data_IF_541842390751
#
_entry.id   IF_541842390751
#
_cell.length_a   1.000
_cell.length_b   1.000
_cell.length_c   1.000
_cell.angle_alpha   90.00
_cell.angle_beta   90.00
_cell.angle_gamma   90.00
#
_symmetry.space_group_name_H-M   'P 1'
#
loop_
_entity.id
_entity.type
_entity.pdbx_description
1 polymer ?
#
# COMPACT_ATOMS: atom_id res chain seq x y z
N UNK A 1 -15.12 22.37 -36.59
CA UNK A 1 -14.71 20.95 -36.98
C UNK A 1 -14.38 20.98 -35.49
N UNK A 2 -15.49 20.32 -34.93
CA UNK A 2 -15.58 19.99 -33.55
C UNK A 2 -14.33 18.62 -33.11
N UNK A 3 -13.36 18.45 -32.43
CA UNK A 3 -13.08 17.60 -32.32
C UNK A 3 -13.50 16.44 -31.60
N UNK A 4 -14.05 15.05 -32.14
CA UNK A 4 -14.55 14.01 -32.13
C UNK A 4 -13.26 13.40 -30.59
N UNK A 5 -14.29 12.98 -29.19
CA UNK A 5 -13.56 12.56 -28.08
C UNK A 5 -13.00 11.16 -28.29
N UNK A 6 -11.67 10.70 -28.11
CA UNK A 6 -10.86 9.30 -28.58
C UNK A 6 -12.13 8.11 -27.62
N UNK A 7 -13.59 8.37 -26.74
CA UNK A 7 -14.50 7.68 -26.23
C UNK A 7 -15.60 7.58 -27.25
N UNK A 8 -15.91 8.82 -28.62
CA UNK A 8 -16.59 8.58 -29.00
C UNK A 8 -16.14 7.54 -30.69
N UNK A 9 -14.88 7.64 -30.99
CA UNK A 9 -14.63 7.11 -32.13
C UNK A 9 -13.82 5.88 -31.53
N UNK A 10 -14.04 5.40 -30.35
CA UNK A 10 -13.85 3.51 -29.52
C UNK A 10 -15.46 3.26 -30.01
N UNK A 11 -16.33 4.18 -29.23
CA UNK A 11 -17.73 3.56 -29.39
C UNK A 11 -18.26 3.54 -30.54
N UNK A 12 -18.13 4.01 -32.05
CA UNK A 12 -18.19 4.48 -33.36
C UNK A 12 -17.81 3.30 -33.75
N UNK A 13 -16.10 3.03 -33.93
CA UNK A 13 -15.67 1.78 -34.08
C UNK A 13 -16.53 0.40 -33.50
N UNK A 14 -16.67 0.27 -32.31
CA UNK A 14 -17.13 -1.18 -32.03
C UNK A 14 -18.65 -1.12 -32.45
N UNK A 15 -19.68 -0.13 -32.62
CA UNK A 15 -20.86 0.22 -33.09
C UNK A 15 -20.88 -0.28 -35.00
N UNK A 16 -19.82 0.13 -35.09
CA UNK A 16 -19.57 -0.52 -36.92
C UNK A 16 -19.20 -1.53 -37.01
N UNK A 17 -18.67 -2.26 -36.26
CA UNK A 17 -18.35 -3.70 -36.13
C UNK A 17 -19.56 -4.29 -35.95
N UNK A 18 -20.20 -4.29 -34.62
CA UNK A 18 -21.59 -4.46 -34.16
C UNK A 18 -22.57 -4.59 -35.24
N UNK A 19 -22.81 -3.19 -35.99
CA UNK A 19 -23.71 -2.80 -37.33
C UNK A 19 -23.14 -3.74 -38.25
N UNK A 20 -22.44 -3.92 -38.66
CA UNK A 20 -21.60 -4.78 -39.87
C UNK A 20 -22.03 -6.31 -39.67
N UNK A 21 -21.86 -6.52 -38.58
CA UNK A 21 -21.83 -8.02 -37.85
C UNK A 21 -23.48 -8.29 -38.04
N UNK A 22 -24.12 -7.40 -37.43
CA UNK A 22 -25.75 -7.84 -37.78
C UNK A 22 -26.28 -7.32 -39.28
N UNK A 23 -25.95 -6.67 -39.79
CA UNK A 23 -26.14 -6.31 -41.75
C UNK A 23 -25.55 -7.83 -41.97
N UNK A 24 -24.55 -8.53 -41.93
CA UNK A 24 -24.06 -9.78 -42.50
C UNK A 24 -25.06 -10.92 -41.92
N UNK A 25 -25.71 -10.67 -40.60
CA UNK A 25 -26.32 -11.92 -40.68
C UNK A 25 -28.03 -11.54 -40.95
N UNK A 26 -28.45 -10.32 -41.14
CA UNK A 26 -29.63 -9.86 -41.94
C UNK A 26 -29.72 -10.26 -43.35
N UNK A 27 -28.25 -9.95 -44.15
CA UNK A 27 -27.74 -10.31 -45.37
C UNK A 27 -28.83 -12.23 -45.70
N UNK A 28 -28.33 -12.91 -45.04
CA UNK A 28 -28.35 -14.37 -44.46
C UNK A 28 -29.78 -14.32 -44.90
N UNK A 29 -30.10 -14.15 -44.28
CA UNK A 29 -31.94 -14.14 -44.30
C UNK A 29 -33.09 -13.03 -45.17
N UNK A 30 -32.65 -11.91 -45.51
CA UNK A 30 -33.51 -11.16 -46.03
C UNK A 30 -32.41 -11.11 -47.71
N UNK A 31 -31.88 -11.39 -47.59
CA UNK A 31 -30.73 -11.36 -49.29
C UNK A 31 -31.24 -12.41 -50.33
N UNK A 32 -31.55 -14.09 -49.47
CA UNK A 32 -32.19 -14.71 -50.27
C UNK A 32 -33.47 -14.71 -50.35
N UNK A 33 -34.67 -14.12 -49.39
CA UNK A 33 -36.26 -13.67 -49.60
C UNK A 33 -36.33 -12.64 -50.55
N UNK A 34 -35.77 -11.64 -50.85
CA UNK A 34 -35.65 -10.24 -51.73
C UNK A 34 -34.95 -10.96 -53.48
N UNK A 35 -34.51 -11.13 -53.38
CA UNK A 35 -33.62 -11.47 -54.48
C UNK A 35 -34.27 -12.77 -55.15
N UNK A 36 -35.21 -13.30 -55.08
CA UNK A 36 -36.51 -13.76 -55.58
C UNK A 36 -37.05 -13.09 -56.84
N UNK A 37 -36.96 -11.93 -55.91
CA UNK A 37 -38.05 -10.62 -57.61
C UNK A 37 -37.12 -9.82 -58.49
N UNK A 38 -35.87 -10.38 -58.43
CA UNK A 38 -35.35 -10.23 -59.68
C UNK A 38 -34.56 -8.57 -59.80
N UNK A 39 -33.91 -8.68 -60.74
CA UNK A 39 -32.91 -7.24 -60.31
C UNK A 39 -33.38 -6.07 -59.84
N UNK A 40 -34.46 -5.62 -59.83
CA UNK A 40 -35.15 -4.60 -58.84
C UNK A 40 -34.91 -4.82 -57.28
N UNK A 41 -35.19 -6.52 -56.73
CA UNK A 41 -35.07 -6.81 -55.23
C UNK A 41 -33.73 -6.78 -54.87
N UNK A 42 -32.67 -7.22 -55.62
CA UNK A 42 -31.14 -6.65 -55.38
C UNK A 42 -30.86 -5.56 -54.89
N UNK A 43 -31.08 -4.44 -56.29
CA UNK A 43 -30.82 -2.72 -56.27
C UNK A 43 -31.54 -2.37 -54.31
N UNK A 44 -33.10 -2.68 -54.11
CA UNK A 44 -33.58 -2.39 -53.04
C UNK A 44 -32.74 -3.11 -51.39
N UNK A 45 -32.50 -4.52 -51.89
CA UNK A 45 -31.74 -5.20 -50.82
C UNK A 45 -30.57 -4.27 -50.14
N UNK A 46 -29.36 -4.12 -51.10
CA UNK A 46 -28.52 -3.32 -51.23
C UNK A 46 -28.36 -2.04 -50.51
N UNK A 47 -29.46 -0.92 -51.15
CA UNK A 47 -29.55 0.45 -50.26
C UNK A 47 -30.01 0.19 -48.93
N UNK A 48 -30.98 -0.52 -48.68
CA UNK A 48 -31.63 -1.15 -47.17
C UNK A 48 -30.22 -1.39 -46.08
N UNK A 49 -29.79 -2.38 -47.10
CA UNK A 49 -27.96 -2.84 -46.11
C UNK A 49 -27.26 -1.18 -45.58
N UNK A 50 -27.12 -0.82 -46.75
CA UNK A 50 -26.60 0.78 -46.29
C UNK A 50 -27.13 1.81 -45.34
N UNK A 51 -28.41 1.56 -45.39
CA UNK A 51 -28.94 2.29 -44.53
C UNK A 51 -28.70 1.64 -43.03
N UNK A 52 -29.01 0.35 -43.02
CA UNK A 52 -29.42 -0.26 -41.47
C UNK A 52 -27.36 0.20 -41.22
N UNK A 53 -26.29 -0.25 -42.09
CA UNK A 53 -25.36 -0.11 -41.57
C UNK A 53 -24.60 1.39 -41.01
N UNK A 54 -25.15 2.07 -41.74
CA UNK A 54 -25.34 3.42 -41.50
C UNK A 54 -25.91 3.83 -40.28
N UNK A 55 -27.17 3.33 -40.02
CA UNK A 55 -28.02 3.66 -38.42
C UNK A 55 -27.01 3.23 -37.57
N UNK A 56 -26.77 2.17 -37.48
CA UNK A 56 -26.19 1.50 -36.68
C UNK A 56 -24.60 2.03 -36.29
N UNK A 57 -24.29 1.97 -37.17
CA UNK A 57 -22.80 3.42 -36.94
C UNK A 57 -22.88 4.33 -36.07
N UNK A 58 -24.11 5.10 -36.10
CA UNK A 58 -24.33 6.34 -35.49
C UNK A 58 -25.16 6.18 -34.43
N UNK A 59 -26.05 5.09 -34.20
CA UNK A 59 -26.53 4.77 -32.67
C UNK A 59 -25.57 4.16 -32.33
N UNK A 60 -24.59 3.23 -32.40
CA UNK A 60 -22.80 3.70 -32.07
C UNK A 60 -22.36 4.63 -31.60
N UNK A 61 -21.93 5.31 -32.24
CA UNK A 61 -21.19 6.71 -31.69
C UNK A 61 -22.00 7.29 -30.71
N UNK A 62 -23.19 7.65 -30.54
CA UNK A 62 -24.28 8.03 -29.73
C UNK A 62 -24.31 6.94 -28.22
N UNK A 63 -24.53 6.39 -28.54
CA UNK A 63 -24.10 5.40 -27.33
C UNK A 63 -23.12 4.87 -26.68
N UNK A 64 -22.17 5.18 -27.17
CA UNK A 64 -20.38 5.12 -27.00
C UNK A 64 -20.15 6.52 -26.31
N UNK A 65 -20.14 7.68 -26.71
CA UNK A 65 -20.10 9.13 -26.14
C UNK A 65 -21.06 8.68 -24.63
N UNK A 66 -22.39 7.73 -24.00
CA UNK A 66 -22.60 7.97 -23.51
C UNK A 66 -22.65 6.91 -22.36
N UNK A 67 -21.34 5.94 -22.86
CA UNK A 67 -20.95 4.79 -22.19
C UNK A 67 -19.55 5.51 -21.80
N UNK A 68 -19.38 6.18 -20.73
CA UNK A 68 -18.27 6.51 -20.19
C UNK A 68 -17.47 4.81 -19.76
N UNK A 69 -16.32 5.03 -20.51
CA UNK A 69 -15.63 3.77 -20.65
C UNK A 69 -15.00 4.41 -19.21
N UNK A 70 -14.91 3.61 -18.44
CA UNK A 70 -14.35 4.00 -17.06
C UNK A 70 -12.92 3.66 -17.53
N UNK A 71 -12.33 4.86 -17.41
CA UNK A 71 -11.06 4.90 -17.91
C UNK A 71 -9.84 3.54 -17.54
N UNK A 72 -9.63 2.10 -18.66
CA UNK A 72 -8.85 1.35 -17.58
C UNK A 72 -7.67 2.43 -17.34
N UNK A 73 -7.09 2.51 -16.26
CA UNK A 73 -5.89 2.77 -15.78
C UNK A 73 -4.89 3.45 -16.53
N UNK A 74 -4.92 4.30 -17.46
CA UNK A 74 -3.79 4.48 -18.05
C UNK A 74 -2.18 4.23 -17.47
N UNK A 75 -1.99 3.11 -18.12
CA UNK A 75 -0.44 2.15 -17.54
C UNK A 75 0.38 3.14 -18.92
N UNK A 76 0.65 4.57 -18.03
CA UNK A 76 1.74 5.58 -18.31
C UNK A 76 2.76 4.79 -17.88
N UNK A 77 3.72 4.06 -19.02
CA UNK A 77 5.10 4.08 -19.18
C UNK A 77 5.65 3.50 -17.55
N UNK A 78 6.21 2.49 -17.25
CA UNK A 78 7.21 1.79 -16.46
C UNK A 78 6.86 0.71 -15.31
N UNK A 79 7.11 -0.39 -16.12
CA UNK A 79 7.10 -1.63 -15.86
C UNK A 79 8.20 -1.42 -14.48
N UNK A 80 7.78 -1.08 -13.29
CA UNK A 80 8.39 -1.00 -11.88
C UNK A 80 7.48 -1.78 -11.23
N UNK A 81 7.82 -3.39 -10.80
CA UNK A 81 7.56 -4.26 -9.87
C UNK A 81 5.89 -4.83 -9.58
N UNK A 82 5.98 -5.85 -9.40
CA UNK A 82 4.61 -6.51 -9.38
C UNK A 82 4.05 -6.39 -7.94
N UNK A 83 4.54 -5.43 -7.32
CA UNK A 83 3.70 -4.94 -5.72
C UNK A 83 2.69 -4.42 -5.72
N UNK A 84 1.51 -4.56 -4.67
CA UNK A 84 0.40 -3.63 -4.72
C UNK A 84 0.91 -2.65 -4.29
N UNK A 85 -0.07 -1.27 -4.93
CA UNK A 85 0.42 0.42 -4.46
C UNK A 85 0.29 -0.06 -2.93
N UNK A 86 0.83 1.13 -2.35
CA UNK A 86 0.83 1.67 -0.94
C UNK A 86 0.16 3.01 -0.49
N UNK A 87 -0.75 2.91 0.21
CA UNK A 87 -1.12 4.50 0.39
C UNK A 87 -0.12 4.93 2.20
N UNK A 88 0.69 5.26 2.07
CA UNK A 88 1.47 5.97 2.71
C UNK A 88 0.72 7.02 4.09
N UNK A 89 1.02 7.64 5.27
CA UNK A 89 0.63 7.88 5.89
C UNK A 89 1.84 8.95 6.90
N UNK A 90 1.26 10.14 7.31
CA UNK A 90 2.18 11.25 7.93
C UNK A 90 3.39 10.98 8.88
N UNK A 91 2.21 9.82 9.66
CA UNK A 91 2.72 9.20 10.89
C UNK A 91 4.30 8.63 10.49
N UNK A 92 4.37 7.82 9.11
CA UNK A 92 5.32 6.66 8.78
C UNK A 92 6.55 8.37 7.94
N UNK A 93 5.77 8.58 7.59
CA UNK A 93 6.51 9.61 6.31
C UNK A 93 7.84 10.20 7.78
N UNK A 94 7.05 10.97 9.15
CA UNK A 94 7.77 11.69 9.79
C UNK A 94 8.69 10.74 10.78
N UNK A 95 8.45 9.76 10.76
CA UNK A 95 8.90 8.39 11.26
C UNK A 95 10.82 8.32 10.61
N UNK A 96 10.40 8.39 9.23
CA UNK A 96 11.50 8.48 8.15
C UNK A 96 12.57 6.90 7.91
N UNK A 97 11.57 5.77 9.10
CA UNK A 97 12.45 4.92 9.13
C UNK A 97 11.75 3.70 7.30
N UNK A 98 10.85 4.34 6.49
CA UNK A 98 9.92 3.78 5.77
C UNK A 98 11.50 3.49 4.35
N UNK A 99 12.29 4.43 4.68
CA UNK A 99 13.27 5.07 3.46
C UNK A 99 14.45 3.55 3.28
N UNK A 100 14.73 3.46 4.95
CA UNK A 100 15.41 2.34 5.02
C UNK A 100 14.83 0.90 4.19
N UNK A 101 13.69 0.82 4.55
CA UNK A 101 13.00 -0.65 4.21
C UNK A 101 12.84 -0.41 2.99
N UNK A 102 12.36 1.05 1.99
CA UNK A 102 12.14 0.99 0.54
C UNK A 102 13.61 0.30 -0.10
N UNK A 103 14.64 1.04 0.62
CA UNK A 103 15.88 0.90 0.28
C UNK A 103 16.69 -0.39 0.39
N UNK A 104 16.19 -1.01 1.02
CA UNK A 104 16.23 -2.67 1.33
C UNK A 104 15.61 -3.56 0.45
N UNK A 105 14.87 -3.18 0.17
CA UNK A 105 14.08 -4.35 -1.07
C UNK A 105 12.60 -4.52 -0.26
N UNK A 106 12.66 -4.26 1.61
CA UNK A 106 11.33 -5.08 1.69
C UNK A 106 10.17 -4.50 1.11
N UNK A 107 10.28 -3.30 0.79
CA UNK A 107 8.94 -2.31 0.30
C UNK A 107 9.01 -2.25 -1.10
N UNK A 108 7.97 -2.81 -1.48
CA UNK A 108 8.26 -3.10 -3.12
C UNK A 108 6.88 -2.43 -3.91
N UNK A 109 6.79 -1.97 -4.90
CA UNK A 109 5.69 -1.21 -5.64
C UNK A 109 5.35 0.29 -5.25
N UNK A 110 4.13 0.75 -6.48
CA UNK A 110 4.83 2.14 -5.69
C UNK A 110 3.82 2.53 -4.84
N UNK A 111 4.45 4.02 -4.34
CA UNK A 111 4.05 4.45 -2.76
C UNK A 111 2.94 5.70 -3.40
N UNK A 112 2.02 5.37 -2.97
CA UNK A 112 0.97 6.84 -2.83
C UNK A 112 0.73 7.83 -1.35
N UNK A 113 1.03 9.03 -2.03
CA UNK A 113 0.93 9.78 -0.64
C UNK A 113 -0.39 10.86 -1.01
N UNK A 114 -1.24 10.91 -0.37
CA UNK A 114 -2.12 11.93 -0.60
C UNK A 114 -2.10 13.23 -0.11
N UNK A 115 -2.72 14.08 -0.92
CA UNK A 115 -2.02 15.44 -0.82
C UNK A 115 -2.96 16.18 0.57
N UNK A 116 -3.67 15.56 1.33
CA UNK A 116 -3.93 16.06 2.17
C UNK A 116 -2.90 15.66 3.45
N UNK A 117 -2.08 14.40 3.35
CA UNK A 117 -1.02 14.05 4.25
C UNK A 117 0.15 15.06 3.83
N UNK A 118 0.52 15.61 2.71
CA UNK A 118 1.29 16.95 2.45
C UNK A 118 0.72 17.93 2.89
N UNK A 119 -0.56 18.29 3.26
CA UNK A 119 -1.14 19.69 4.20
C UNK A 119 -0.91 19.07 5.65
N UNK A 120 -1.09 17.58 5.98
CA UNK A 120 -1.16 17.95 7.55
C UNK A 120 0.76 17.96 7.64
N UNK A 121 1.78 17.32 6.85
CA UNK A 121 2.83 17.68 7.42
C UNK A 121 3.05 19.34 6.95
N UNK A 122 3.06 19.89 6.19
CA UNK A 122 2.91 21.62 6.30
C UNK A 122 2.65 22.07 7.68
N UNK A 123 1.80 21.61 7.91
CA UNK A 123 0.74 21.95 9.39
C UNK A 123 2.00 21.32 10.48
N UNK A 124 2.74 19.97 9.94
CA UNK A 124 3.92 20.28 11.42
C UNK A 124 4.50 20.99 11.47
N UNK A 125 5.60 20.76 9.96
CA UNK A 125 6.79 21.85 9.70
C UNK A 125 5.87 24.01 10.15
N UNK A 126 5.28 23.98 10.23
CA UNK A 126 4.63 25.70 10.02
C UNK A 126 4.49 25.49 11.51
N UNK A 127 4.80 24.71 12.49
CA UNK A 127 4.25 24.86 13.97
C UNK A 127 5.12 25.74 14.94
N UNK A 128 4.74 26.30 15.92
CA UNK A 128 5.55 27.01 16.37
C UNK A 128 6.01 26.46 17.78
N UNK A 129 6.21 24.83 17.54
CA UNK A 129 6.98 24.10 18.42
C UNK A 129 8.04 23.50 17.87
N UNK A 130 9.25 24.14 18.48
CA UNK A 130 10.56 23.92 17.37
C UNK A 130 10.78 22.20 17.21
N UNK A 131 9.98 21.67 17.90
CA UNK A 131 10.66 20.36 17.56
C UNK A 131 9.38 19.38 16.61
N UNK A 132 8.25 19.83 16.78
CA UNK A 132 7.16 19.51 15.69
C UNK A 132 7.61 20.02 14.54
N UNK A 133 8.38 21.09 14.29
CA UNK A 133 8.35 21.68 13.13
C UNK A 133 9.45 21.07 12.70
N UNK A 134 11.23 20.75 13.45
CA UNK A 134 12.26 19.89 13.05
C UNK A 134 11.63 18.98 12.45
N UNK A 135 10.49 18.01 13.04
CA UNK A 135 9.91 16.47 12.53
C UNK A 135 9.41 16.58 11.30
N UNK A 136 8.27 17.61 10.70
CA UNK A 136 8.19 18.15 9.56
C UNK A 136 9.03 18.28 8.64
N UNK A 137 9.76 18.90 8.92
CA UNK A 137 11.08 19.48 7.84
C UNK A 137 11.69 18.38 7.45
N UNK A 138 11.60 17.26 8.59
CA UNK A 138 12.48 15.75 8.15
C UNK A 138 11.66 14.80 7.43
N UNK A 139 10.34 15.27 7.81
CA UNK A 139 9.34 14.62 6.43
C UNK A 139 9.19 15.22 5.39
N UNK A 140 9.91 15.93 4.59
CA UNK A 140 9.89 16.71 3.74
C UNK A 140 11.51 16.11 2.90
N UNK A 141 12.27 16.34 3.82
CA UNK A 141 13.59 15.61 3.33
C UNK A 141 13.12 13.73 2.96
N UNK A 142 12.55 13.27 3.92
CA UNK A 142 11.91 11.89 3.45
C UNK A 142 11.19 11.56 2.30
N UNK A 143 10.51 12.48 2.41
CA UNK A 143 9.58 12.22 0.56
C UNK A 143 10.37 12.36 -0.45
N UNK A 144 11.77 13.41 -0.08
CA UNK A 144 12.39 13.69 -1.48
C UNK A 144 13.53 12.33 -1.48
N UNK A 145 14.09 11.97 -0.56
CA UNK A 145 14.32 10.30 -0.81
C UNK A 145 13.50 9.62 -1.26
N UNK A 146 12.51 9.72 -0.55
CA UNK A 146 11.46 8.23 -1.71
C UNK A 146 10.73 8.62 -2.78
N UNK A 147 10.82 9.58 -3.28
CA UNK A 147 10.96 10.02 -4.79
C UNK A 147 12.12 9.48 -5.85
N UNK A 148 13.12 9.60 -5.07
CA UNK A 148 14.58 9.21 -5.64
C UNK A 148 14.48 8.16 -5.69
N UNK A 149 14.20 7.54 -4.87
CA UNK A 149 14.60 5.84 -4.51
C UNK A 149 13.04 4.61 -5.29
N UNK A 150 12.14 5.31 -5.40
CA UNK A 150 10.67 4.71 -5.77
C UNK A 150 9.60 5.82 -6.55
N UNK A 151 8.89 4.47 -7.44
CA UNK A 151 7.73 5.56 -7.92
C UNK A 151 7.06 6.07 -7.20
N UNK A 152 7.08 7.27 -6.85
CA UNK A 152 5.84 8.18 -5.67
C UNK A 152 4.97 8.89 -6.05
N UNK A 153 3.99 7.99 -6.37
CA UNK A 153 2.11 9.32 -7.00
C UNK A 153 1.73 10.03 -5.65
N UNK A 154 1.46 11.05 -6.30
CA UNK A 154 0.53 11.98 -5.47
C UNK A 154 -0.85 12.34 -5.50
N UNK A 155 -1.74 11.69 -5.03
CA UNK A 155 -3.14 11.25 -4.70
C UNK A 155 -3.70 12.57 -4.71
N UNK A 156 -4.53 13.12 -5.65
CA UNK A 156 -5.48 14.71 -5.74
C UNK A 156 -6.57 14.23 -5.22
N UNK A 157 -7.08 12.74 -4.74
CA UNK A 157 -8.45 11.94 -4.52
C UNK A 157 -8.70 12.89 -3.31
N UNK A 158 -9.63 14.04 -3.19
CA UNK A 158 -10.25 14.19 -1.62
C UNK A 158 -11.05 13.64 -1.57
N UNK A 159 -11.86 13.23 -0.65
CA UNK A 159 -13.02 12.51 -0.24
C UNK A 159 -13.80 13.63 0.61
N UNK A 160 -14.34 15.11 -0.04
CA UNK A 160 -15.05 15.86 0.63
C UNK A 160 -16.45 15.43 1.28
N UNK A 161 -16.58 14.48 0.59
CA UNK A 161 -18.11 13.99 1.25
C UNK A 161 -17.95 12.89 2.19
N UNK A 162 -16.81 13.06 3.08
CA UNK A 162 -16.86 12.88 4.23
C UNK A 162 -16.53 13.85 5.67
N UNK A 163 -17.18 13.34 6.21
CA UNK A 163 -17.08 14.50 7.59
C UNK A 163 -15.41 15.03 7.96
N UNK A 164 -15.50 16.16 7.88
CA UNK A 164 -14.20 17.44 8.26
C UNK A 164 -13.26 16.89 9.15
N UNK A 165 -11.88 16.21 8.87
CA UNK A 165 -11.30 16.33 10.20
C UNK A 165 -10.87 14.45 10.16
N UNK A 166 -11.71 13.64 9.58
CA UNK A 166 -11.70 11.87 9.66
C UNK A 166 -10.44 11.64 8.64
N UNK A 167 -9.28 12.14 8.95
CA UNK A 167 -8.31 11.59 8.42
C UNK A 167 -7.67 10.13 8.08
N UNK A 168 -7.99 9.22 8.95
CA UNK A 168 -7.96 7.97 9.30
C UNK A 168 -8.77 7.35 8.26
N UNK A 169 -10.52 7.72 8.17
CA UNK A 169 -11.42 6.85 7.34
C UNK A 169 -11.09 7.38 5.79
N UNK A 170 -10.44 8.46 5.44
CA UNK A 170 -10.00 8.71 4.24
C UNK A 170 -8.79 8.24 3.73
N UNK A 171 -8.28 7.90 4.59
CA UNK A 171 -6.64 7.12 4.23
C UNK A 171 -7.35 5.56 4.04
N UNK A 172 -8.35 4.91 4.25
CA UNK A 172 -8.96 3.97 4.74
C UNK A 172 -9.46 3.18 3.32
N UNK A 173 -10.34 4.34 2.99
CA UNK A 173 -11.11 4.55 1.82
C UNK A 173 -10.49 4.41 0.69
N UNK A 174 -9.37 5.55 0.75
CA UNK A 174 -8.27 5.32 -0.77
C UNK A 174 -7.79 4.00 -0.54
N UNK A 175 -7.09 3.85 0.05
CA UNK A 175 -6.51 1.88 0.45
C UNK A 175 -7.63 1.22 -0.37
N UNK A 176 -9.04 1.33 0.19
CA UNK A 176 -10.34 0.25 -0.52
C UNK A 176 -10.09 0.32 -1.95
N UNK A 177 -10.22 1.69 -2.40
CA UNK A 177 -10.47 2.42 -3.71
C UNK A 177 -9.64 1.45 -4.82
N UNK A 178 -8.78 1.69 -4.27
CA UNK A 178 -6.93 1.46 -4.90
C UNK A 178 -6.63 -0.02 -5.34
N UNK A 179 -7.46 -0.67 -4.00
CA UNK A 179 -6.88 -2.07 -3.92
C UNK A 179 -5.18 -1.63 -3.20
N UNK A 180 -5.13 -0.85 -2.30
CA UNK A 180 -3.56 -1.08 -1.92
C UNK A 180 -3.52 -1.36 -0.46
N UNK A 181 -2.41 -1.14 0.12
CA UNK A 181 -1.90 -1.95 1.33
C UNK A 181 -1.67 -0.22 2.17
N UNK A 182 -2.40 -0.26 3.53
CA UNK A 182 -1.58 0.92 4.18
C UNK A 182 -0.72 1.05 4.61
N UNK A 183 0.51 2.16 4.91
CA UNK A 183 1.51 2.08 5.60
C UNK A 183 1.39 2.85 6.68
N UNK A 184 1.25 2.80 7.89
CA UNK A 184 1.16 3.27 9.21
C UNK A 184 1.95 3.23 10.27
N UNK A 185 2.17 4.27 11.09
CA UNK A 185 2.76 4.29 12.58
C UNK A 185 1.74 3.70 13.77
N UNK A 186 0.72 4.06 13.38
CA UNK A 186 -0.46 4.29 14.14
C UNK A 186 -1.60 3.22 14.66
N UNK A 187 -1.20 2.66 15.91
CA UNK A 187 -2.02 1.31 16.31
C UNK A 187 -3.50 1.06 15.90
N UNK A 188 -4.07 2.46 16.31
CA UNK A 188 -5.30 2.72 16.12
C UNK A 188 -5.80 2.65 14.47
N UNK A 189 -4.85 3.45 13.83
CA UNK A 189 -5.74 3.22 12.61
C UNK A 189 -5.27 1.96 11.93
N UNK A 190 -4.05 1.18 12.09
CA UNK A 190 -3.95 -0.23 12.21
C UNK A 190 -5.37 -0.77 12.32
N UNK A 191 -5.80 -0.87 13.31
CA UNK A 191 -6.95 -1.44 13.75
C UNK A 191 -8.25 -1.09 13.50
N UNK A 192 -8.30 -0.25 13.10
CA UNK A 192 -9.67 0.36 11.79
C UNK A 192 -9.77 -0.35 10.52
N UNK A 193 -8.80 0.04 10.05
CA UNK A 193 -8.18 -0.29 8.57
C UNK A 193 -8.65 -2.27 8.35
N UNK A 194 -7.70 -3.13 9.48
CA UNK A 194 -8.67 -4.43 9.63
C UNK A 194 -9.85 -4.59 9.98
N UNK A 195 -11.07 -3.53 10.69
CA UNK A 195 -12.00 -3.86 10.19
C UNK A 195 -12.99 -4.18 9.15
N UNK A 196 -12.19 -2.98 8.48
CA UNK A 196 -12.36 -2.70 7.07
C UNK A 196 -12.41 -3.61 5.96
N UNK A 197 -11.01 -4.47 6.22
CA UNK A 197 -10.67 -5.12 5.16
C UNK A 197 -9.66 -5.19 4.29
N UNK A 198 -8.83 -3.53 5.23
CA UNK A 198 -7.64 -3.46 4.63
C UNK A 198 -6.27 -3.76 5.15
N UNK A 199 -5.50 -4.41 4.33
CA UNK A 199 -4.24 -4.92 4.51
C UNK A 199 -3.34 -3.63 4.94
N UNK A 200 -2.82 -3.84 6.25
CA UNK A 200 -1.94 -3.14 6.88
C UNK A 200 -0.23 -3.04 7.16
N UNK A 201 0.61 -2.56 6.50
CA UNK A 201 2.35 -2.92 6.79
C UNK A 201 2.60 -1.55 8.26
N UNK A 202 2.28 -2.24 9.32
CA UNK A 202 3.11 -1.53 10.40
C UNK A 202 4.53 -1.55 10.56
N UNK A 203 5.56 -0.40 10.72
CA UNK A 203 7.07 -0.55 10.72
C UNK A 203 7.24 -0.84 12.31
N UNK A 204 6.30 -0.49 13.03
CA UNK A 204 6.69 -1.10 14.27
C UNK A 204 6.40 -2.34 14.21
N UNK A 205 5.42 -2.85 13.89
CA UNK A 205 5.34 -4.66 13.71
C UNK A 205 6.27 -5.22 13.21
N UNK A 206 6.90 -4.32 12.06
CA UNK A 206 8.06 -5.26 11.19
C UNK A 206 9.21 -4.98 11.80
N UNK A 207 9.58 -3.82 12.46
CA UNK A 207 10.99 -3.91 13.44
C UNK A 207 10.61 -4.66 14.70
N UNK A 208 9.82 -5.43 15.16
CA UNK A 208 9.27 -6.34 15.86
C UNK A 208 9.42 -7.65 15.39
N UNK A 209 8.84 -7.69 13.87
CA UNK A 209 9.04 -9.10 13.69
C UNK A 209 10.75 -9.51 12.83
N UNK A 210 11.53 -8.56 12.66
CA UNK A 210 13.17 -8.73 12.56
C UNK A 210 14.01 -8.75 13.87
N UNK A 211 13.42 -8.59 14.81
CA UNK A 211 14.54 -9.00 16.37
C UNK A 211 15.02 -10.13 16.24
N UNK A 212 16.35 -10.62 16.37
CA UNK A 212 16.81 -11.59 16.47
C UNK A 212 15.99 -12.71 17.51
N UNK A 213 15.79 -13.73 17.13
CA UNK A 213 15.53 -14.95 17.65
C UNK A 213 16.76 -15.55 18.92
N UNK A 214 16.35 -15.28 20.00
CA UNK A 214 17.51 -16.14 21.14
C UNK A 214 16.61 -16.88 21.24
N UNK A 215 17.04 -18.03 21.92
CA UNK A 215 16.71 -19.53 22.34
C UNK A 215 17.12 -20.04 23.55
N UNK A 216 16.43 -20.81 24.49
CA UNK A 216 16.75 -21.61 26.10
C UNK A 216 17.75 -22.15 25.01
N UNK A 217 19.01 -21.66 26.04
CA UNK A 217 20.16 -22.74 25.56
C UNK A 217 21.46 -21.99 25.05
N UNK A 218 21.18 -20.75 24.15
CA UNK A 218 21.83 -19.99 23.37
C UNK A 218 23.14 -18.74 24.75
N UNK A 219 24.44 -18.98 24.47
CA UNK A 219 25.11 -18.26 25.47
C UNK A 219 25.24 -16.73 25.24
N UNK A 220 24.52 -15.71 25.62
CA UNK A 220 24.71 -14.33 25.41
C UNK A 220 26.05 -13.26 26.39
N UNK A 221 26.72 -12.57 26.07
CA UNK A 221 26.82 -11.41 26.62
C UNK A 221 26.57 -10.27 27.06
N UNK A 222 26.72 -10.03 28.18
CA UNK A 222 25.67 -9.27 28.69
C UNK A 222 26.24 -8.04 29.87
N UNK A 223 26.06 -6.72 29.86
CA UNK A 223 26.14 -6.17 30.98
C UNK A 223 25.16 -6.20 32.08
N UNK A 224 25.37 -6.38 33.21
CA UNK A 224 24.06 -6.07 33.86
C UNK A 224 24.04 -4.89 34.71
N UNK A 225 23.22 -4.02 34.75
CA UNK A 225 22.87 -2.66 34.73
C UNK A 225 22.53 -2.48 36.12
N UNK A 226 21.52 -3.43 36.04
CA UNK A 226 21.06 -2.79 37.95
C UNK A 226 20.34 -3.66 37.85
N UNK A 227 19.82 -3.47 39.76
CA UNK A 227 18.62 -4.84 40.66
C UNK A 227 18.00 -5.29 39.73
N UNK A 228 17.12 -6.56 39.88
CA UNK A 228 15.93 -6.59 38.93
C UNK A 228 14.76 -6.82 40.16
N UNK A 229 13.80 -7.12 39.61
CA UNK A 229 12.54 -7.26 41.03
C UNK A 229 12.42 -8.00 41.68
N UNK A 230 13.17 -9.32 41.95
CA UNK A 230 13.42 -10.15 42.87
C UNK A 230 14.80 -10.19 43.65
N UNK A 231 15.32 -10.43 44.63
CA UNK A 231 16.13 -9.63 45.59
C UNK A 231 17.60 -10.43 45.02
N UNK A 232 17.54 -11.49 43.73
CA UNK A 232 18.54 -12.43 43.47
C UNK A 232 19.02 -12.13 42.02
N UNK A 233 18.02 -11.40 41.34
CA UNK A 233 17.88 -10.88 40.02
C UNK A 233 18.55 -9.63 39.92
N UNK A 234 19.73 -9.81 38.81
CA UNK A 234 19.99 -8.55 37.65
C UNK A 234 19.03 -8.37 36.42
N UNK A 235 19.15 -6.81 35.77
CA UNK A 235 18.40 -6.77 34.77
C UNK A 235 20.12 -6.24 33.88
N UNK A 236 19.53 -6.41 32.68
CA UNK A 236 20.67 -5.76 31.43
C UNK A 236 20.10 -5.62 30.22
N UNK A 237 20.11 -5.32 29.06
CA UNK A 237 19.70 -5.16 28.41
C UNK A 237 20.73 -5.50 26.95
N UNK A 238 19.72 -6.26 25.70
CA UNK A 238 20.56 -6.09 24.56
C UNK A 238 20.54 -4.86 23.28
N UNK A 239 21.53 -5.17 22.84
CA UNK A 239 21.87 -3.99 21.75
C UNK A 239 20.74 -3.89 20.98
N UNK A 240 20.07 -3.84 20.85
CA UNK A 240 18.39 -4.14 20.26
C UNK A 240 17.25 -3.15 21.64
N UNK A 241 18.02 -3.22 22.79
CA UNK A 241 17.04 -2.99 23.90
C UNK A 241 16.39 -3.87 24.17
N UNK A 242 16.11 -5.31 23.91
CA UNK A 242 15.53 -6.45 24.58
C UNK A 242 16.10 -6.60 26.12
N UNK A 243 14.94 -6.65 27.31
CA UNK A 243 15.35 -6.29 28.64
C UNK A 243 15.52 -7.96 28.63
N UNK A 244 16.45 -8.13 29.77
CA UNK A 244 17.35 -9.78 29.68
C UNK A 244 17.58 -9.89 31.05
N UNK A 245 16.61 -10.35 32.36
CA UNK A 245 16.51 -10.61 33.18
C UNK A 245 17.95 -11.92 33.72
N UNK A 246 18.50 -12.03 34.51
CA UNK A 246 20.18 -12.63 34.81
C UNK A 246 19.47 -13.34 36.41
N UNK A 247 19.41 -14.12 36.74
CA UNK A 247 19.23 -15.04 37.92
C UNK A 247 20.15 -15.30 38.41
N UNK A 248 20.17 -15.05 39.73
CA UNK A 248 21.77 -14.53 40.50
C UNK A 248 22.75 -13.09 39.90
N UNK A 249 21.80 -12.67 39.13
CA UNK A 249 22.68 -11.40 38.32
C UNK A 249 22.72 -10.03 39.60
N UNK A 250 22.71 -10.20 40.81
CA UNK A 250 22.52 -9.18 41.64
C UNK A 250 24.08 -8.60 41.89
N UNK A 251 24.97 -9.87 41.89
CA UNK A 251 26.26 -9.79 42.86
C UNK A 251 27.34 -9.48 41.25
N UNK A 252 26.63 -9.39 40.25
CA UNK A 252 27.08 -8.88 38.65
C UNK A 252 26.90 -7.56 38.27
N UNK A 253 26.31 -6.92 39.19
CA UNK A 253 25.68 -5.32 38.97
C UNK A 253 27.52 -4.60 38.31
N UNK A 254 27.46 -4.14 37.24
CA UNK A 254 28.14 -3.48 36.91
C UNK A 254 29.35 -3.76 36.46
N UNK A 255 29.35 -5.36 36.36
CA UNK A 255 30.03 -6.12 35.00
C UNK A 255 29.45 -6.91 34.26
N UNK A 256 30.47 -6.92 33.04
CA UNK A 256 29.83 -7.98 31.61
C UNK A 256 30.07 -9.23 32.00
N UNK A 257 29.02 -10.03 31.65
CA UNK A 257 29.08 -11.38 32.09
C UNK A 257 28.44 -12.10 31.13
N UNK A 258 28.88 -13.81 30.88
CA UNK A 258 28.49 -14.80 29.86
C UNK A 258 27.28 -15.26 30.75
N UNK A 259 26.04 -15.14 30.07
CA UNK A 259 25.02 -15.81 30.36
C UNK A 259 24.20 -17.26 29.74
N UNK A 260 23.14 -18.10 29.61
CA UNK A 260 23.10 -18.71 29.40
C UNK A 260 21.82 -18.80 29.32
N UNK A 261 20.66 -18.57 28.19
CA UNK A 261 19.25 -18.26 28.43
C UNK A 261 18.78 -19.36 28.96
N UNK A 262 17.49 -18.99 30.16
CA UNK A 262 17.19 -20.27 30.25
C UNK A 262 15.23 -20.29 29.42
N UNK A 263 14.59 -19.18 29.51
CA UNK A 263 13.12 -18.43 29.04
C UNK A 263 13.26 -17.56 28.41
N UNK A 264 11.99 -17.55 27.76
CA UNK A 264 11.96 -16.17 26.71
C UNK A 264 10.58 -15.42 27.28
N UNK A 265 10.28 -14.93 27.62
CA UNK A 265 8.77 -14.76 27.35
C UNK A 265 8.48 -13.16 26.84
N UNK A 266 7.30 -13.30 25.83
CA UNK A 266 6.63 -12.36 25.03
C UNK A 266 5.72 -11.51 26.29
N UNK A 267 5.67 -10.20 26.30
CA UNK A 267 4.96 -9.75 27.02
C UNK A 267 4.43 -8.54 26.41
N UNK A 268 3.28 -7.35 26.61
CA UNK A 268 2.75 -6.36 25.64
C UNK A 268 3.85 -5.06 25.70
N UNK A 269 4.80 -4.99 26.73
CA UNK A 269 5.71 -4.18 26.12
C UNK A 269 7.18 -4.73 25.35
N UNK A 270 6.53 -5.84 24.68
CA UNK A 270 8.05 -6.72 24.24
C UNK A 270 8.32 -7.72 24.42
N UNK A 271 9.39 -8.10 24.33
CA UNK A 271 10.16 -9.47 24.44
C UNK A 271 11.02 -9.47 25.49
N UNK A 272 10.92 -9.95 26.60
CA UNK A 272 12.02 -10.10 27.98
C UNK A 272 12.40 -11.96 27.95
N UNK A 273 13.85 -11.59 28.08
CA UNK A 273 14.52 -13.45 28.25
C UNK A 273 15.30 -13.21 29.55
N UNK A 274 15.24 -14.71 30.00
CA UNK A 274 15.49 -14.76 30.92
C UNK A 274 16.73 -16.01 31.26
N UNK A 275 17.95 -15.43 31.71
CA UNK A 275 19.05 -16.15 31.49
C UNK A 275 19.57 -16.44 32.92
N UNK A 276 20.32 -17.13 32.95
CA UNK A 276 21.94 -17.51 34.25
C UNK A 276 22.93 -17.56 34.14
N UNK A 277 24.14 -17.05 34.92
CA UNK A 277 25.73 -16.69 34.72
C UNK A 277 25.74 -18.04 34.21
N UNK A 278 26.82 -18.07 33.07
CA UNK A 278 27.37 -19.51 32.44
C UNK A 278 28.37 -19.48 33.91
N UNK A 279 28.11 -20.97 34.51
CA UNK A 279 28.98 -21.32 35.81
C UNK A 279 30.05 -21.79 34.97
N UNK A 280 31.42 -21.31 34.99
CA UNK A 280 32.51 -22.05 34.96
C UNK A 280 32.80 -23.33 35.40
N UNK A 281 33.01 -24.02 34.54
CA UNK A 281 32.71 -25.58 35.09
C UNK A 281 34.26 -25.55 35.95
N UNK A 282 33.70 -25.93 37.20
CA UNK A 282 35.21 -26.35 37.66
C UNK A 282 35.12 -27.38 37.70
N UNK A 283 36.83 -27.85 36.52
CA UNK A 283 37.23 -28.68 36.23
C UNK A 283 37.77 -29.42 38.30
N UNK A 284 37.14 -30.28 38.64
CA UNK A 284 37.68 -31.27 39.64
C UNK A 284 37.36 -32.42 39.92
#
# INVERSE_FOLDING_TARGET
MERLTPAEIAGGAVGLIVGLLIAFLIKGIAFELISDFGRAGTYIAIVLYLIVAIFAAYLGARIGAKIRIVPLPRSVGGAVGGGSPKVVDTSTIVDGRIVEIVESGFLEGELIVPRFVLRELQAISDSVDPLKRTRGRRGFDVLSRLQELSAVEISERDFSDMAPGNVDARLVRLAQELGAKLVTNDYNLNRVAHVEGVAVLNVNELANAVKPVVLPGEELHVAVIREGKEFHQGVGYLEDGTMIVVEHGRRLIGVETDVIVTSVLQTVAGRMIFARPKREGVAS
#
